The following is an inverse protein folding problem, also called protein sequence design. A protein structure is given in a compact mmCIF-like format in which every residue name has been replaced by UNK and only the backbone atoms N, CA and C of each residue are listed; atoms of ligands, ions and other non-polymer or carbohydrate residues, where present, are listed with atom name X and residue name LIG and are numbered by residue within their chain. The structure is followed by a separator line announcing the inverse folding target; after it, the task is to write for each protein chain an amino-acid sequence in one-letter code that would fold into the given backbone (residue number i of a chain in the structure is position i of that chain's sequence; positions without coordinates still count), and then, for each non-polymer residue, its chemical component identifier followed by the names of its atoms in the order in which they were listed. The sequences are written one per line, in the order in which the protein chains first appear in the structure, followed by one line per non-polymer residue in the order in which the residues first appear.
data_IF_845238194694
#
_entry.id   IF_845238194694
#
_cell.length_a   1.000
_cell.length_b   1.000
_cell.length_c   1.000
_cell.angle_alpha   90.00
_cell.angle_beta   90.00
_cell.angle_gamma   90.00
#
_symmetry.space_group_name_H-M   'P 1'
#
loop_
_entity.id
_entity.type
_entity.pdbx_description
1 polymer ?
#
# COMPACT_ATOMS: atom_id res chain seq x y z
N UNK A 1 -14.20 -17.83 6.57
CA UNK A 1 -13.02 -17.15 5.86
C UNK A 1 -13.24 -15.62 5.92
N UNK A 2 -13.91 -15.32 4.49
CA UNK A 2 -14.48 -14.09 4.30
C UNK A 2 -15.07 -12.87 5.77
N UNK A 3 -15.88 -14.11 6.45
CA UNK A 3 -16.94 -13.42 7.74
C UNK A 3 -15.77 -13.13 8.64
N UNK A 4 -14.71 -13.63 8.97
CA UNK A 4 -13.50 -13.98 9.43
C UNK A 4 -12.98 -12.67 9.32
N UNK A 5 -11.91 -12.56 8.12
CA UNK A 5 -11.46 -11.24 7.52
C UNK A 5 -12.22 -9.95 7.71
N UNK A 6 -13.37 -10.01 7.01
CA UNK A 6 -14.18 -8.61 7.65
C UNK A 6 -14.72 -8.15 8.85
N UNK A 7 -14.85 -9.34 9.78
CA UNK A 7 -14.95 -9.13 10.95
C UNK A 7 -16.46 -9.33 11.11
N UNK A 8 -17.29 -10.02 10.25
CA UNK A 8 -18.51 -10.83 10.68
C UNK A 8 -18.56 -11.97 11.25
N UNK A 9 -18.77 -12.11 12.91
CA UNK A 9 -18.82 -13.10 13.01
C UNK A 9 -19.73 -14.23 12.51
N UNK A 10 -21.21 -13.86 12.16
CA UNK A 10 -22.24 -14.37 11.43
C UNK A 10 -22.19 -14.75 9.77
N UNK A 11 -20.74 -14.77 9.11
CA UNK A 11 -21.11 -14.90 7.90
C UNK A 11 -20.76 -13.71 7.33
N UNK A 12 -20.56 -13.85 5.98
CA UNK A 12 -20.34 -12.56 5.05
C UNK A 12 -22.17 -12.71 4.74
N UNK A 13 -22.43 -11.06 4.49
CA UNK A 13 -24.26 -10.38 4.55
C UNK A 13 -24.39 -11.17 2.97
N UNK A 14 -25.46 -11.88 2.67
CA UNK A 14 -26.13 -12.03 1.75
C UNK A 14 -25.86 -10.69 0.62
N UNK A 15 -25.69 -11.25 -0.64
CA UNK A 15 -25.39 -10.30 -1.96
C UNK A 15 -24.15 -9.51 -1.28
N UNK A 16 -23.23 -9.50 -0.70
CA UNK A 16 -22.48 -8.69 -0.64
C UNK A 16 -21.21 -9.00 -2.29
N UNK A 17 -21.47 -9.98 -2.54
CA UNK A 17 -20.34 -10.46 -3.28
C UNK A 17 -21.14 -11.10 -5.19
N UNK A 18 -22.36 -10.54 -4.79
CA UNK A 18 -23.46 -10.76 -5.68
C UNK A 18 -23.12 -9.50 -6.78
N UNK A 19 -22.84 -9.92 -8.04
CA UNK A 19 -23.00 -9.19 -9.14
C UNK A 19 -20.86 -8.36 -8.77
N UNK A 20 -20.18 -8.85 -8.10
CA UNK A 20 -19.06 -8.59 -8.14
C UNK A 20 -18.17 -9.13 -9.22
N UNK A 21 -17.30 -8.70 -9.77
CA UNK A 21 -16.53 -8.83 -11.03
C UNK A 21 -15.15 -8.59 -10.10
N UNK A 22 -14.24 -9.47 -10.76
CA UNK A 22 -12.65 -9.61 -10.46
C UNK A 22 -11.97 -8.26 -11.13
N UNK A 23 -10.97 -7.34 -10.61
CA UNK A 23 -10.19 -6.49 -11.09
C UNK A 23 -9.77 -6.71 -12.70
N UNK A 24 -9.50 -5.99 -14.12
CA UNK A 24 -8.42 -6.30 -14.55
C UNK A 24 -7.27 -6.63 -14.03
N UNK A 25 -6.76 -7.18 -14.73
CA UNK A 25 -4.93 -7.25 -14.62
C UNK A 25 -4.21 -5.98 -14.63
N UNK A 26 -4.83 -5.47 -15.68
CA UNK A 26 -3.79 -4.16 -15.53
C UNK A 26 -4.34 -2.80 -14.19
N UNK A 27 -5.46 -3.22 -13.95
CA UNK A 27 -5.68 -2.81 -12.43
C UNK A 27 -5.09 -3.12 -11.42
N UNK A 28 -4.67 -4.45 -11.24
CA UNK A 28 -4.29 -4.94 -10.22
C UNK A 28 -2.80 -4.71 -10.44
N UNK A 29 -2.34 -4.46 -11.81
CA UNK A 29 -0.83 -4.52 -11.73
C UNK A 29 -0.73 -2.88 -11.12
N UNK A 30 -1.28 -1.99 -11.58
CA UNK A 30 -1.42 -0.89 -10.74
C UNK A 30 -1.53 -0.39 -9.88
N UNK A 31 -2.46 -1.36 -8.84
CA UNK A 31 -2.39 -1.30 -7.55
C UNK A 31 -1.28 -1.98 -6.98
N UNK A 32 -0.85 -3.38 -7.67
CA UNK A 32 0.30 -3.64 -6.77
C UNK A 32 1.81 -2.84 -6.88
N UNK A 33 1.68 -1.70 -8.42
CA UNK A 33 2.42 -0.76 -8.32
C UNK A 33 2.98 0.12 -6.86
N UNK A 34 1.55 0.88 -6.89
CA UNK A 34 0.84 1.40 -5.72
C UNK A 34 1.33 0.99 -4.44
N UNK A 35 0.58 -0.20 -4.29
CA UNK A 35 1.17 -0.38 -2.69
C UNK A 35 2.56 -0.96 -2.69
N UNK A 36 3.32 -1.31 -3.58
CA UNK A 36 4.96 -1.70 -3.43
C UNK A 36 5.59 0.07 -2.89
N UNK A 37 5.41 0.88 -3.59
CA UNK A 37 5.85 2.39 -3.13
C UNK A 37 5.64 2.37 -2.03
N UNK A 38 4.45 2.73 -1.79
CA UNK A 38 3.50 3.16 -0.56
C UNK A 38 4.56 2.36 0.43
N UNK A 39 4.20 0.83 0.36
CA UNK A 39 5.31 0.27 1.66
C UNK A 39 6.86 0.46 1.60
N UNK A 40 7.48 0.88 0.60
CA UNK A 40 8.50 0.62 0.06
C UNK A 40 8.88 2.15 0.81
N UNK A 41 8.13 3.29 0.93
CA UNK A 41 8.63 4.23 1.67
C UNK A 41 8.37 4.59 3.19
N UNK A 42 8.03 3.62 3.67
CA UNK A 42 7.45 3.46 5.10
C UNK A 42 8.94 2.68 5.63
N UNK A 43 9.47 1.64 4.73
CA UNK A 43 10.52 1.04 5.21
C UNK A 43 11.75 1.77 5.05
N UNK A 44 11.73 2.42 4.09
CA UNK A 44 13.15 3.59 3.64
C UNK A 44 12.83 4.23 5.00
N UNK A 45 11.79 4.71 4.82
CA UNK A 45 11.93 6.35 6.33
C UNK A 45 12.43 5.43 7.62
N UNK A 46 11.84 4.26 8.19
CA UNK A 46 12.51 3.07 9.46
C UNK A 46 13.67 3.13 9.35
N UNK A 47 14.08 2.90 7.83
CA UNK A 47 15.55 2.51 7.86
C UNK A 47 16.24 3.59 7.75
N UNK A 48 16.20 5.23 7.34
CA UNK A 48 16.78 6.02 6.86
C UNK A 48 16.12 7.70 7.46
N UNK A 49 15.45 7.70 8.41
CA UNK A 49 14.95 9.13 8.63
C UNK A 49 15.56 10.41 8.09
N UNK A 50 14.51 10.32 6.57
CA UNK A 50 14.80 12.12 6.36
C UNK A 50 13.53 12.15 5.24
N UNK A 51 13.63 13.39 4.96
CA UNK A 51 12.62 13.71 4.04
C UNK A 51 12.74 13.37 2.48
N UNK A 52 11.93 13.47 1.96
CA UNK A 52 11.64 12.81 0.60
C UNK A 52 11.33 13.66 -0.46
N UNK A 53 11.85 14.24 -1.56
CA UNK A 53 11.24 15.02 -2.37
C UNK A 53 10.42 13.83 -3.50
N UNK A 54 9.16 13.49 -3.67
CA UNK A 54 9.28 12.40 -4.88
C UNK A 54 9.09 12.71 -5.83
N UNK A 55 8.65 14.25 -6.46
CA UNK A 55 9.30 14.79 -7.59
C UNK A 55 10.87 14.64 -8.37
N UNK A 56 11.49 14.85 -7.29
CA UNK A 56 13.06 14.91 -7.46
C UNK A 56 12.85 13.03 -7.63
N UNK A 57 12.91 11.98 -6.51
CA UNK A 57 13.14 10.93 -7.16
C UNK A 57 12.46 9.94 -7.93
N UNK A 58 11.22 10.47 -8.48
CA UNK A 58 10.79 10.03 -9.90
C UNK A 58 11.94 10.33 -11.16
N UNK A 59 12.46 11.82 -10.61
CA UNK A 59 13.47 11.78 -12.26
C UNK A 59 14.43 11.05 -12.22
N UNK A 60 15.28 10.74 -11.05
CA UNK A 60 16.09 10.40 -11.07
C UNK A 60 16.23 8.57 -10.49
N UNK A 61 15.38 8.09 -10.33
CA UNK A 61 15.06 6.86 -9.96
C UNK A 61 15.34 5.83 -11.69
N UNK A 62 15.26 4.55 -11.06
CA UNK A 62 15.55 3.60 -12.04
C UNK A 62 14.03 3.08 -12.20
N UNK A 63 13.39 2.96 -11.66
CA UNK A 63 12.35 2.33 -11.52
C UNK A 63 10.72 3.12 -12.30
N UNK A 64 11.54 4.53 -12.49
CA UNK A 64 10.38 5.62 -13.61
C UNK A 64 9.61 6.17 -12.52
N UNK A 65 8.84 7.28 -13.25
CA UNK A 65 7.78 8.57 -12.60
C UNK A 65 7.15 8.01 -11.76
N UNK A 66 6.96 7.99 -10.74
CA UNK A 66 5.79 8.41 -10.39
C UNK A 66 4.24 8.96 -10.62
N UNK A 67 3.86 8.38 -10.84
CA UNK A 67 2.71 9.03 -11.68
C UNK A 67 2.06 9.84 -10.46
N UNK A 68 2.33 11.18 -11.31
CA UNK A 68 1.29 12.24 -10.64
C UNK A 68 0.46 12.48 -10.40
N UNK A 69 0.01 12.40 -8.90
CA UNK A 69 -1.40 11.97 -8.25
C UNK A 69 -2.15 11.15 -7.41
N UNK A 70 -1.14 10.18 -7.58
CA UNK A 70 -1.26 8.88 -7.12
C UNK A 70 -1.10 8.53 -5.89
N UNK A 71 -0.22 9.45 -5.06
CA UNK A 71 0.08 9.83 -3.88
C UNK A 71 -0.42 11.06 -3.56
N UNK A 72 -0.73 10.97 -1.91
CA UNK A 72 -1.14 12.27 -1.41
C UNK A 72 0.20 12.92 -0.72
N UNK A 73 0.68 14.08 -1.42
CA UNK A 73 1.84 14.52 -0.27
C UNK A 73 1.79 15.87 0.02
N UNK A 74 2.83 15.83 1.17
CA UNK A 74 2.94 17.12 2.02
C UNK A 74 4.22 17.10 2.07
N UNK A 75 4.62 18.38 1.54
CA UNK A 75 5.55 19.38 1.47
C UNK A 75 6.72 18.17 0.72
N UNK A 76 5.91 17.77 -0.26
CA UNK A 76 7.28 17.03 -1.50
C UNK A 76 7.40 15.43 -1.14
N UNK A 77 6.92 14.84 0.54
CA UNK A 77 6.96 14.08 1.12
C UNK A 77 5.34 13.04 1.06
N UNK A 78 5.38 11.67 1.23
CA UNK A 78 4.19 10.71 1.79
C UNK A 78 3.37 11.24 2.76
N UNK A 79 2.22 11.65 2.99
CA UNK A 79 1.35 12.33 3.58
C UNK A 79 1.20 10.68 4.89
N UNK A 80 1.02 11.43 6.01
CA UNK A 80 0.51 10.88 7.02
C UNK A 80 -0.61 11.56 7.74
N UNK A 81 -1.62 11.29 7.41
CA UNK A 81 -2.78 12.52 8.24
C UNK A 81 -2.15 13.98 7.70
N UNK A 82 -1.81 14.94 8.19
CA UNK A 82 -2.04 15.83 7.36
C UNK A 82 -0.59 16.85 7.64
N UNK A 83 -0.08 15.67 8.05
CA UNK A 83 2.02 16.30 8.05
C UNK A 83 2.50 15.15 6.78
N UNK A 84 3.87 15.53 6.57
CA UNK A 84 4.55 14.95 5.99
C UNK A 84 4.57 13.37 6.49
N UNK A 85 5.36 12.68 6.36
CA UNK A 85 5.87 11.09 6.80
C UNK A 85 7.12 11.61 8.35
N UNK A 86 8.09 12.61 7.47
CA UNK A 86 9.25 12.77 8.36
C UNK A 86 8.73 13.80 9.45
N UNK A 87 7.40 14.28 9.41
CA UNK A 87 6.72 15.17 10.71
C UNK A 87 5.68 14.88 11.03
N UNK A 88 5.32 13.29 10.87
CA UNK A 88 4.35 12.77 11.47
C UNK A 88 5.10 12.52 12.64
N UNK A 89 3.52 12.02 14.00
CA UNK A 89 3.56 11.12 15.05
C UNK A 89 4.27 9.89 14.50
N UNK A 90 5.46 9.23 15.42
CA UNK A 90 5.83 8.04 14.88
C UNK A 90 5.21 6.81 14.75
N UNK A 91 3.58 6.95 15.89
CA UNK A 91 2.72 5.71 16.47
C UNK A 91 2.17 5.89 14.96
N UNK A 92 1.45 6.63 14.60
CA UNK A 92 0.70 6.81 13.35
C UNK A 92 1.39 6.42 12.48
N UNK A 93 2.69 7.19 11.84
CA UNK A 93 3.68 6.16 10.66
C UNK A 93 3.55 4.75 11.07
N UNK A 94 3.85 4.02 12.09
CA UNK A 94 3.67 2.52 12.51
C UNK A 94 2.41 1.91 12.14
N UNK A 95 1.44 2.61 12.68
CA UNK A 95 0.15 2.37 12.01
C UNK A 95 -0.14 2.09 11.02
N UNK A 96 0.05 3.42 10.22
CA UNK A 96 0.18 3.43 8.32
C UNK A 96 1.22 2.30 7.77
N UNK A 97 2.11 2.35 8.66
CA UNK A 97 3.52 1.45 7.68
C UNK A 97 2.84 -0.06 7.90
N UNK A 98 2.30 -1.03 9.23
CA UNK A 98 1.33 -1.80 9.05
C UNK A 98 0.75 -2.33 8.40
N UNK A 99 -0.61 -1.08 7.55
CA UNK A 99 -1.75 -0.80 6.65
C UNK A 99 -0.84 -1.24 5.26
N UNK A 100 -0.06 -0.63 5.44
CA UNK A 100 1.32 -0.76 3.83
C UNK A 100 1.67 -2.32 3.59
N UNK A 101 2.00 -2.63 4.95
CA UNK A 101 2.79 -3.84 4.23
C UNK A 101 1.52 -4.63 4.14
N UNK A 102 0.59 -4.98 5.10
CA UNK A 102 -0.64 -5.62 4.73
C UNK A 102 -1.49 -6.12 3.32
N UNK A 103 -1.57 -4.25 2.97
CA UNK A 103 -2.40 -4.09 1.57
C UNK A 103 -1.18 -4.44 0.44
N UNK A 104 0.10 -4.53 1.17
CA UNK A 104 1.17 -4.97 -0.47
C UNK A 104 1.13 -6.59 -0.83
N UNK A 105 0.75 -7.35 0.70
CA UNK A 105 0.99 -8.51 1.01
C UNK A 105 -0.18 -9.09 0.07
N UNK A 106 -1.51 -8.65 0.41
CA UNK A 106 -2.59 -8.96 -0.25
C UNK A 106 -2.90 -8.61 -1.61
N UNK A 107 -2.59 -7.27 -2.22
CA UNK A 107 -2.18 -7.22 -3.37
C UNK A 107 -1.05 -8.36 -4.15
N UNK A 108 0.05 -9.18 -3.64
CA UNK A 108 0.77 -10.08 -4.12
C UNK A 108 -0.37 -11.28 -4.23
N UNK A 109 -1.00 -11.12 -3.11
CA UNK A 109 -1.59 -12.86 -2.77
C UNK A 109 -2.64 -12.98 -3.98
N UNK A 110 -3.20 -11.90 -4.47
CA UNK A 110 -3.98 -11.55 -5.67
C UNK A 110 -3.59 -11.66 -6.72
N UNK A 111 -2.59 -11.57 -7.00
CA UNK A 111 -1.68 -11.66 -8.15
C UNK A 111 -1.06 -13.07 -8.66
N UNK A 112 -0.39 -13.48 -7.16
CA UNK A 112 0.59 -14.87 -7.29
C UNK A 112 0.13 -15.85 -7.59
N UNK A 113 -1.28 -16.18 -6.68
CA UNK A 113 -1.49 -17.67 -6.97
C UNK A 113 -1.48 -18.81 -6.07
N UNK A 114 -0.94 -18.06 -5.05
CA UNK A 114 -0.16 -19.36 -3.50
C UNK A 114 -1.52 -18.61 -2.47
N UNK A 115 -1.02 -19.46 -1.15
CA UNK A 115 -1.95 -19.40 -0.54
C UNK A 115 -1.25 -17.56 0.44
N UNK A 116 -2.42 -17.05 1.21
CA UNK A 116 -1.82 -16.24 1.77
C UNK A 116 -0.78 -16.12 2.90
N UNK A 117 -0.55 -16.87 3.59
CA UNK A 117 0.90 -17.43 4.83
C UNK A 117 2.24 -17.37 4.01
N UNK A 118 2.05 -17.66 2.76
CA UNK A 118 3.36 -17.86 2.13
C UNK A 118 3.49 -16.53 1.31
N UNK A 119 2.47 -15.61 0.95
CA UNK A 119 2.87 -14.85 0.61
C UNK A 119 3.66 -13.40 1.31
N UNK A 120 4.53 -12.77 0.91
CA UNK A 120 5.47 -12.13 1.40
C UNK A 120 5.50 -10.46 0.36
N UNK A 121 5.66 -9.26 1.10
CA UNK A 121 5.56 -8.06 0.80
C UNK A 121 7.07 -7.51 1.07
N UNK A 122 8.08 -8.27 -0.38
CA UNK A 122 8.72 -7.46 0.00
C UNK A 122 9.60 -6.22 -0.80
N UNK A 123 10.14 -5.28 -0.30
CA UNK A 123 10.71 -4.08 -0.46
C UNK A 123 12.05 -3.88 -0.79
#
# INVERSE_FOLDING_TARGET
ELATIAGWPNGVPAGLVDGATMRSDDELRAAQTHQFFWHWRFVDHRVNPRALDFAELGRSSWFGNFADGEFRLVDGDLAVGDRSISDADPNIVAGHASAAAERHTAINWLRGGRSYGDTQANT
#
